data_IF_681830369432
#
_entry.id   IF_681830369432
#
_cell.length_a   1.000
_cell.length_b   1.000
_cell.length_c   1.000
_cell.angle_alpha   90.00
_cell.angle_beta   90.00
_cell.angle_gamma   90.00
#
_symmetry.space_group_name_H-M   'P 1'
#
loop_
_entity.id
_entity.type
_entity.pdbx_description
1 polymer ?
#
# COMPACT_ATOMS: atom_id res chain seq x y z
N UNK A 1 13.47 -8.40 -5.99
CA UNK A 1 13.49 -9.80 -6.14
C UNK A 1 15.37 -9.98 -6.50
N UNK A 2 15.76 -9.61 -7.24
CA UNK A 2 16.88 -9.43 -8.15
C UNK A 2 18.11 -9.01 -6.80
N UNK A 3 17.72 -8.03 -5.87
CA UNK A 3 18.50 -7.96 -4.50
C UNK A 3 18.88 -9.03 -3.72
N UNK A 4 17.64 -10.02 -3.20
CA UNK A 4 17.54 -11.27 -3.09
C UNK A 4 18.31 -12.11 -3.37
N UNK A 5 18.46 -12.26 -4.74
CA UNK A 5 19.60 -13.59 -5.82
C UNK A 5 20.69 -13.15 -5.55
N UNK A 6 21.21 -11.80 -5.80
CA UNK A 6 22.74 -10.83 -5.05
C UNK A 6 23.23 -11.33 -3.61
N UNK A 7 22.20 -11.12 -2.92
CA UNK A 7 22.60 -11.05 -1.33
C UNK A 7 22.85 -12.80 -1.28
N UNK A 8 21.50 -13.66 -1.91
CA UNK A 8 21.86 -14.87 -1.51
C UNK A 8 23.32 -16.13 -2.06
N UNK A 9 23.44 -15.11 -3.01
CA UNK A 9 24.91 -15.26 -3.95
C UNK A 9 26.08 -14.81 -2.83
N UNK A 10 26.46 -13.48 -2.59
CA UNK A 10 27.21 -12.67 -1.09
C UNK A 10 27.43 -14.13 -0.08
N UNK A 11 26.26 -14.37 0.39
CA UNK A 11 26.39 -14.63 1.70
C UNK A 11 26.86 -16.21 1.80
N UNK A 12 26.35 -16.87 0.20
CA UNK A 12 26.76 -18.11 0.34
C UNK A 12 26.92 -19.46 1.10
N UNK A 13 25.31 -19.30 1.36
CA UNK A 13 24.62 -20.26 2.26
C UNK A 13 24.01 -21.20 1.51
N UNK A 14 23.62 -20.78 0.50
CA UNK A 14 23.23 -21.78 -0.56
C UNK A 14 23.88 -22.19 -1.78
N UNK A 15 23.99 -23.74 -2.06
CA UNK A 15 24.95 -24.29 -2.81
C UNK A 15 24.41 -23.31 -5.01
N UNK A 16 26.27 -22.89 -4.84
CA UNK A 16 25.80 -22.23 -6.66
C UNK A 16 24.87 -22.66 -7.62
N UNK A 17 24.84 -24.20 -7.62
CA UNK A 17 23.85 -24.67 -8.72
C UNK A 17 22.58 -24.55 -7.98
N UNK A 18 22.04 -24.14 -7.01
CA UNK A 18 21.01 -24.54 -6.25
C UNK A 18 20.32 -23.04 -6.25
N UNK A 19 21.14 -22.14 -6.09
CA UNK A 19 20.52 -20.78 -6.18
C UNK A 19 19.42 -20.37 -7.43
N UNK A 20 18.15 -20.27 -7.10
CA UNK A 20 17.31 -19.80 -7.88
C UNK A 20 17.35 -18.32 -8.40
N UNK A 21 16.59 -18.12 -9.73
CA UNK A 21 16.19 -16.75 -10.24
C UNK A 21 15.13 -16.22 -9.28
N UNK A 22 15.51 -14.27 -9.96
CA UNK A 22 14.17 -13.71 -9.23
C UNK A 22 12.88 -14.38 -9.03
N UNK A 23 12.09 -15.28 -9.76
CA UNK A 23 10.93 -15.92 -9.77
C UNK A 23 10.79 -17.36 -8.80
N UNK A 24 11.92 -17.67 -8.95
CA UNK A 24 11.71 -18.90 -8.01
C UNK A 24 11.83 -18.04 -6.36
N UNK A 25 12.83 -17.37 -6.00
CA UNK A 25 12.79 -16.65 -4.81
C UNK A 25 11.39 -15.97 -4.55
N UNK A 26 10.68 -15.38 -5.98
CA UNK A 26 8.78 -14.92 -5.40
C UNK A 26 7.86 -16.19 -5.55
N UNK A 27 8.10 -17.35 -6.09
CA UNK A 27 7.44 -18.00 -5.72
C UNK A 27 7.38 -18.21 -3.94
N UNK A 28 8.64 -18.77 -3.59
CA UNK A 28 9.13 -19.49 -2.47
C UNK A 28 8.02 -17.94 -1.52
N UNK A 29 8.45 -16.61 -1.36
CA UNK A 29 8.12 -15.47 -0.97
C UNK A 29 6.72 -15.43 -0.77
N UNK A 30 6.14 -15.68 -1.86
CA UNK A 30 4.33 -15.43 -2.05
C UNK A 30 3.51 -16.35 -1.30
N UNK A 31 4.34 -18.18 -1.43
CA UNK A 31 3.61 -19.16 -0.74
C UNK A 31 3.60 -19.08 0.54
N UNK A 32 4.51 -18.35 1.33
CA UNK A 32 4.89 -17.95 2.60
C UNK A 32 4.11 -17.33 3.15
N UNK A 33 4.42 -16.27 2.41
CA UNK A 33 2.98 -15.22 2.64
C UNK A 33 1.30 -15.54 2.76
N UNK A 34 0.85 -16.09 1.51
CA UNK A 34 -0.31 -16.97 1.61
C UNK A 34 -0.60 -17.96 2.79
N UNK A 35 0.07 -18.63 2.61
CA UNK A 35 0.41 -19.61 4.21
C UNK A 35 -0.36 -18.50 5.53
N UNK A 36 0.79 -17.58 5.61
CA UNK A 36 0.17 -16.96 6.67
C UNK A 36 -1.16 -16.00 6.45
N UNK A 37 -1.38 -15.36 5.83
CA UNK A 37 -2.31 -15.05 5.41
C UNK A 37 -3.70 -15.88 5.19
N UNK A 38 -3.51 -16.62 4.67
CA UNK A 38 -4.72 -17.94 4.56
C UNK A 38 -5.04 -18.37 6.29
N UNK A 39 -3.76 -18.61 7.30
CA UNK A 39 -4.37 -19.13 8.46
C UNK A 39 -4.73 -17.70 9.35
N UNK A 40 -4.48 -16.19 9.07
CA UNK A 40 -5.30 -15.09 9.71
C UNK A 40 -6.73 -15.27 9.08
N UNK A 41 -6.93 -15.66 7.66
CA UNK A 41 -8.54 -15.34 7.52
C UNK A 41 -9.37 -16.70 7.57
N UNK A 42 -8.38 -17.76 8.17
CA UNK A 42 -9.22 -18.53 8.73
C UNK A 42 -9.77 -18.33 10.34
N UNK A 43 -8.78 -17.59 10.71
CA UNK A 43 -9.49 -16.92 12.03
C UNK A 43 -10.41 -15.86 11.79
N UNK A 44 -10.40 -14.90 11.17
CA UNK A 44 -11.56 -14.36 10.75
C UNK A 44 -12.62 -14.75 10.77
N UNK A 45 -12.54 -15.84 9.74
CA UNK A 45 -14.16 -16.37 9.41
C UNK A 45 -14.26 -17.69 10.79
N UNK A 46 -13.36 -18.11 11.38
CA UNK A 46 -13.80 -18.64 13.06
C UNK A 46 -14.49 -17.68 13.99
N UNK A 47 -14.26 -15.99 13.86
CA UNK A 47 -14.95 -15.20 14.48
C UNK A 47 -13.85 -14.56 15.87
N UNK A 48 -12.64 -15.31 15.46
CA UNK A 48 -11.42 -14.96 16.31
C UNK A 48 -10.64 -13.74 16.10
N UNK A 49 -10.80 -13.32 14.95
CA UNK A 49 -10.26 -11.99 14.43
C UNK A 49 -11.38 -11.05 13.75
N UNK A 50 -11.36 -9.54 14.08
CA UNK A 50 -11.93 -8.81 13.82
C UNK A 50 -11.70 -8.13 12.27
N UNK A 51 -12.69 -7.02 11.47
CA UNK A 51 -11.88 -6.61 10.31
C UNK A 51 -10.70 -5.98 10.65
N UNK A 52 -10.83 -5.13 12.21
CA UNK A 52 -9.50 -3.86 12.72
C UNK A 52 -8.23 -4.69 12.83
N UNK A 53 -8.66 -5.89 13.02
CA UNK A 53 -7.31 -6.84 12.66
C UNK A 53 -6.35 -6.80 11.87
N UNK A 54 -6.75 -6.55 9.97
CA UNK A 54 -6.05 -6.75 9.73
C UNK A 54 -6.12 -5.04 8.74
N UNK A 55 -6.58 -4.21 9.41
CA UNK A 55 -6.54 -3.01 9.06
C UNK A 55 -5.80 -1.58 9.89
N UNK A 56 -5.41 -1.08 9.33
CA UNK A 56 -5.19 0.44 9.89
C UNK A 56 -6.04 1.29 10.50
N UNK A 57 -6.14 1.54 12.17
CA UNK A 57 -7.57 1.81 12.48
C UNK A 57 -8.03 3.20 11.95
N UNK A 58 -9.46 3.43 11.96
CA UNK A 58 -10.19 4.06 11.25
C UNK A 58 -9.47 4.38 9.30
N UNK A 59 -8.81 3.37 9.19
CA UNK A 59 -8.43 3.45 7.74
C UNK A 59 -10.05 3.58 6.02
N UNK A 60 -10.70 1.66 7.02
CA UNK A 60 -12.14 1.75 6.61
C UNK A 60 -12.83 2.97 6.16
N UNK A 61 -13.03 3.61 7.45
CA UNK A 61 -13.96 4.51 7.83
C UNK A 61 -13.84 6.05 6.60
N UNK A 62 -12.24 6.32 6.87
CA UNK A 62 -11.93 7.36 6.47
C UNK A 62 -11.51 7.35 4.75
N UNK A 63 -11.53 6.10 3.77
CA UNK A 63 -11.61 5.40 2.81
C UNK A 63 -13.57 6.02 2.18
N UNK A 64 -14.29 5.42 3.02
CA UNK A 64 -15.98 5.48 2.67
C UNK A 64 -16.08 6.86 3.23
N UNK A 65 -15.55 8.10 3.28
CA UNK A 65 -15.91 9.11 3.74
C UNK A 65 -14.99 9.94 2.19
N UNK A 66 -14.22 9.41 2.07
CA UNK A 66 -13.75 9.68 0.48
C UNK A 66 -14.31 9.62 -0.34
N UNK A 67 -14.91 8.44 -0.14
CA UNK A 67 -16.28 8.19 -1.52
C UNK A 67 -17.24 8.79 -1.21
N UNK A 68 -18.19 9.47 -0.11
CA UNK A 68 -18.73 10.05 0.31
C UNK A 68 -18.74 11.62 -0.47
N UNK A 69 -17.73 12.10 -0.21
CA UNK A 69 -17.34 13.43 -0.86
C UNK A 69 -16.52 13.50 -2.25
N UNK A 70 -17.50 12.59 -2.92
CA UNK A 70 -16.97 12.18 -4.41
C UNK A 70 -15.51 12.24 -5.12
N UNK A 71 -14.42 11.77 -3.87
CA UNK A 71 -13.03 12.04 -4.72
C UNK A 71 -12.73 10.53 -5.20
N UNK A 72 -11.60 10.90 -6.11
CA UNK A 72 -11.68 9.85 -6.89
C UNK A 72 -10.15 8.82 -6.18
N UNK A 73 -10.54 7.28 -5.79
CA UNK A 73 -9.55 6.82 -4.76
C UNK A 73 -8.99 5.74 -6.38
N UNK A 74 -7.86 5.17 -5.86
CA UNK A 74 -6.66 4.48 -6.91
C UNK A 74 -6.36 3.62 -5.28
N UNK A 75 -6.15 2.53 -5.83
CA UNK A 75 -5.30 1.37 -4.51
C UNK A 75 -4.35 0.53 -5.32
N UNK A 76 -3.38 0.88 -5.19
CA UNK A 76 -2.09 0.69 -5.93
C UNK A 76 -1.05 -0.31 -5.05
N UNK A 77 -1.48 -1.54 -5.55
CA UNK A 77 -0.37 -2.49 -4.68
C UNK A 77 0.56 -3.28 -5.01
N UNK A 78 2.21 -3.42 -4.69
CA UNK A 78 2.75 -4.20 -5.23
C UNK A 78 2.68 -5.86 -5.34
N UNK A 79 1.42 -6.45 -4.91
CA UNK A 79 1.09 -7.73 -4.75
C UNK A 79 0.10 -8.00 -5.96
N UNK A 80 -0.18 -9.14 -6.08
CA UNK A 80 -0.70 -9.63 -7.85
C UNK A 80 -2.15 -9.38 -7.65
N UNK A 81 -2.50 -8.55 -8.48
CA UNK A 81 -4.16 -7.88 -8.66
C UNK A 81 -5.22 -8.79 -8.01
N UNK A 82 -5.09 -10.01 -8.61
CA UNK A 82 -6.67 -10.67 -8.20
C UNK A 82 -6.60 -10.48 -6.71
N UNK A 83 -5.12 -11.00 -5.83
CA UNK A 83 -5.07 -11.08 -4.78
C UNK A 83 -5.80 -9.68 -3.79
N UNK A 84 -5.17 -8.97 -4.43
CA UNK A 84 -5.66 -7.51 -4.37
C UNK A 84 -6.92 -7.12 -3.71
N UNK A 85 -7.80 -7.83 -5.39
CA UNK A 85 -9.22 -7.48 -5.50
C UNK A 85 -9.97 -8.34 -4.26
N UNK A 86 -9.54 -9.87 -4.11
CA UNK A 86 -9.97 -10.51 -3.12
C UNK A 86 -10.05 -9.58 -1.82
N UNK A 87 -8.79 -9.48 -1.27
CA UNK A 87 -8.72 -8.70 -0.09
C UNK A 87 -9.79 -7.57 0.21
N UNK A 88 -9.49 -6.57 -0.59
CA UNK A 88 -10.55 -5.26 -0.53
C UNK A 88 -11.81 -5.80 -0.56
N UNK A 89 -12.70 -6.56 -1.34
CA UNK A 89 -13.57 -7.08 -1.02
C UNK A 89 -13.82 -7.79 0.13
N UNK A 90 -13.53 -8.71 0.85
CA UNK A 90 -13.34 -9.63 2.11
C UNK A 90 -13.12 -8.62 3.04
N UNK A 91 -12.20 -7.41 3.14
CA UNK A 91 -12.27 -6.21 4.04
C UNK A 91 -12.86 -5.00 4.02
N UNK A 92 -13.74 -5.00 3.06
CA UNK A 92 -15.50 -4.40 2.63
C UNK A 92 -14.83 -2.94 2.15
N UNK A 93 -13.73 -2.72 1.83
CA UNK A 93 -13.64 -1.58 1.13
C UNK A 93 -13.18 -1.13 -0.61
N UNK A 94 -13.78 -2.50 -1.15
CA UNK A 94 -13.35 -2.92 -2.88
C UNK A 94 -13.99 -2.05 -3.36
N UNK A 95 -15.66 -1.51 -2.88
CA UNK A 95 -16.54 -0.49 -3.64
C UNK A 95 -15.89 0.91 -3.69
N UNK A 96 -14.95 1.56 -2.95
CA UNK A 96 -14.29 2.76 -2.94
C UNK A 96 -13.42 2.82 -3.97
N UNK A 97 -13.24 1.62 -4.56
CA UNK A 97 -12.03 2.10 -5.59
C UNK A 97 -12.58 2.06 -7.20
N UNK A 98 -13.89 0.64 -6.76
CA UNK A 98 -14.09 0.09 -7.88
C UNK A 98 -15.11 1.45 -8.65
N UNK A 99 -16.02 2.29 -7.77
CA UNK A 99 -16.69 2.91 -8.05
C UNK A 99 -16.20 4.20 -9.11
N UNK A 100 -14.94 5.02 -8.98
CA UNK A 100 -14.41 5.85 -9.99
C UNK A 100 -12.63 6.32 -9.95
N UNK A 101 -12.34 4.96 -9.67
CA UNK A 101 -10.70 5.16 -9.76
C UNK A 101 -10.28 3.90 -10.52
N UNK A 102 -10.00 2.66 -9.71
CA UNK A 102 -9.69 1.21 -9.61
C UNK A 102 -8.62 0.47 -8.39
N UNK A 103 -8.58 -0.69 -8.92
CA UNK A 103 -7.72 -1.09 -8.34
C UNK A 103 -6.62 -1.62 -9.07
N UNK A 104 -5.08 -1.51 -8.27
CA UNK A 104 -4.13 -1.78 -9.35
C UNK A 104 -3.21 -2.62 -8.69
N UNK A 105 -2.80 -3.98 -9.34
CA UNK A 105 -1.82 -4.26 -8.80
C UNK A 105 -1.08 -5.00 -9.87
N UNK A 106 0.27 -5.85 -9.48
CA UNK A 106 0.95 -6.78 -10.44
C UNK A 106 0.20 -7.99 -11.43
N UNK A 107 0.83 -7.69 -12.57
CA UNK A 107 0.17 -8.37 -13.26
C UNK A 107 0.75 -9.21 -14.04
N UNK A 108 1.20 -10.73 -13.45
CA UNK A 108 2.08 -11.59 -14.02
C UNK A 108 3.54 -11.07 -14.62
N UNK A 109 4.02 -9.85 -14.95
CA UNK A 109 5.51 -9.19 -15.39
C UNK A 109 5.62 -7.88 -14.68
N UNK A 110 6.51 -7.55 -13.61
CA UNK A 110 6.34 -6.81 -13.22
C UNK A 110 7.09 -5.41 -13.36
N UNK A 111 7.09 -5.18 -14.89
CA UNK A 111 7.85 -4.40 -15.58
C UNK A 111 6.84 -3.34 -16.03
N UNK A 112 5.37 -4.19 -16.52
CA UNK A 112 4.28 -3.40 -16.81
C UNK A 112 3.31 -2.80 -15.91
N UNK A 113 3.86 -3.23 -14.43
CA UNK A 113 2.79 -2.26 -13.16
C UNK A 113 3.93 -1.45 -12.28
N UNK A 114 4.05 -0.38 -12.51
CA UNK A 114 4.96 0.52 -11.30
C UNK A 114 4.17 1.76 -11.11
N UNK A 115 3.75 2.06 -9.36
CA UNK A 115 3.52 3.10 -8.79
C UNK A 115 3.77 4.46 -9.98
N UNK A 116 4.46 4.50 -10.26
CA UNK A 116 5.10 5.57 -10.97
C UNK A 116 4.53 5.69 -12.11
N UNK A 117 3.95 4.91 -13.25
CA UNK A 117 3.11 4.79 -14.37
C UNK A 117 1.85 5.27 -13.85
N UNK A 118 1.55 4.70 -12.81
CA UNK A 118 0.11 4.86 -12.47
C UNK A 118 -0.08 6.37 -12.03
N UNK A 119 0.73 6.71 -11.50
CA UNK A 119 0.78 8.11 -11.01
C UNK A 119 0.26 9.10 -11.95
N UNK A 120 1.53 8.83 -13.03
CA UNK A 120 1.57 10.00 -14.27
C UNK A 120 0.42 9.39 -15.17
N UNK A 121 -0.03 8.28 -14.77
CA UNK A 121 -1.51 7.98 -15.87
C UNK A 121 -2.33 8.49 -15.58
N UNK A 122 -2.87 8.57 -13.74
CA UNK A 122 -4.13 9.55 -13.33
C UNK A 122 -3.94 10.86 -13.74
N UNK A 123 -2.84 11.24 -13.47
CA UNK A 123 -2.12 12.83 -13.49
C UNK A 123 -2.75 13.26 -15.07
N UNK A 124 -2.53 12.71 -16.15
CA UNK A 124 -2.77 12.80 -17.31
C UNK A 124 -3.92 12.11 -17.68
N UNK A 125 -4.89 11.19 -17.76
CA UNK A 125 -5.74 11.00 -17.92
C UNK A 125 -7.19 12.09 -17.14
N UNK A 126 -6.70 12.32 -15.83
CA UNK A 126 -7.84 13.48 -15.45
C UNK A 126 -7.16 14.97 -15.73
N UNK A 127 -5.82 15.62 -16.26
CA UNK A 127 -5.86 16.79 -16.53
C UNK A 127 -5.39 17.04 -15.10
N UNK A 128 -4.81 16.17 -14.30
CA UNK A 128 -4.93 17.29 -12.76
C UNK A 128 -3.42 17.61 -12.46
N UNK A 129 -3.50 18.77 -11.88
CA UNK A 129 -2.08 19.68 -11.57
C UNK A 129 -1.16 18.82 -10.24
N UNK A 130 -0.38 18.68 -9.83
CA UNK A 130 0.40 17.98 -9.12
C UNK A 130 -0.06 18.20 -7.17
N UNK A 131 -0.74 19.39 -6.91
CA UNK A 131 -1.61 19.87 -5.47
C UNK A 131 -3.17 18.93 -5.61
N UNK A 132 -3.71 18.65 -6.47
CA UNK A 132 -5.17 17.83 -6.86
C UNK A 132 -4.46 16.27 -6.58
N UNK A 133 -3.22 15.92 -6.32
CA UNK A 133 -3.43 14.40 -6.20
C UNK A 133 -2.43 14.12 -4.71
N UNK A 134 -3.33 13.61 -3.75
CA UNK A 134 -2.65 12.93 -2.73
C UNK A 134 -2.45 11.75 -2.65
N UNK A 135 -1.43 11.03 -1.80
CA UNK A 135 -1.20 9.95 -2.21
C UNK A 135 -0.79 9.33 -0.24
N UNK A 136 -1.31 8.09 -0.08
CA UNK A 136 -0.94 7.97 1.19
C UNK A 136 -0.12 6.34 1.17
N UNK A 137 0.44 6.23 1.96
CA UNK A 137 1.38 5.38 1.70
C UNK A 137 2.50 5.14 3.27
N UNK A 138 2.80 3.65 3.22
CA UNK A 138 3.36 2.86 4.75
C UNK A 138 5.18 3.20 4.01
N UNK A 139 5.53 2.90 2.78
CA UNK A 139 6.53 3.19 2.10
C UNK A 139 7.36 4.56 1.95
N UNK A 140 8.33 4.38 1.03
CA UNK A 140 9.13 5.23 0.73
C UNK A 140 8.78 5.64 -0.88
N UNK A 141 8.53 4.24 -1.15
CA UNK A 141 8.15 4.58 -2.87
C UNK A 141 7.17 5.72 -3.57
N UNK A 142 5.90 5.37 -2.94
CA UNK A 142 4.85 5.89 -3.08
C UNK A 142 4.93 7.20 -2.97
N UNK A 143 5.54 7.60 -1.60
CA UNK A 143 5.91 8.89 -1.25
C UNK A 143 6.63 9.71 -2.47
N UNK A 144 7.89 9.52 -2.53
CA UNK A 144 8.56 9.57 -3.72
C UNK A 144 7.85 9.80 -4.95
N UNK A 145 7.16 9.20 -5.46
CA UNK A 145 6.77 9.48 -6.87
C UNK A 145 5.57 10.05 -7.24
N UNK A 146 4.64 10.57 -5.92
CA UNK A 146 3.97 11.60 -5.76
C UNK A 146 4.54 12.53 -5.30
N UNK A 147 5.57 12.80 -4.88
CA UNK A 147 6.68 14.63 -4.76
C UNK A 147 7.14 15.02 -5.91
N UNK A 148 7.30 13.53 -6.55
CA UNK A 148 8.41 14.23 -7.94
C UNK A 148 7.17 14.97 -8.83
N UNK A 149 5.74 14.60 -9.12
CA UNK A 149 4.44 15.26 -9.53
C UNK A 149 4.02 16.34 -8.94
N UNK A 150 4.83 16.91 -7.69
CA UNK A 150 3.97 18.14 -6.87
C UNK A 150 2.95 17.53 -5.72
N UNK A 151 2.73 16.50 -5.81
CA UNK A 151 1.50 15.96 -5.05
C UNK A 151 1.98 15.61 -3.55
N UNK A 152 0.85 15.87 -3.09
CA UNK A 152 0.94 15.59 -1.32
C UNK A 152 0.84 14.61 -0.98
N UNK A 153 2.10 14.04 -0.24
CA UNK A 153 1.96 12.92 0.14
C UNK A 153 2.12 12.47 2.10
N UNK A 154 1.03 11.69 2.45
CA UNK A 154 0.47 11.30 3.04
C UNK A 154 1.43 10.15 4.00
N UNK A 155 2.51 9.98 4.99
CA UNK A 155 3.41 9.12 5.12
C UNK A 155 2.57 8.40 6.21
N UNK A 156 1.63 7.21 6.45
CA UNK A 156 1.39 6.10 7.32
C UNK A 156 2.77 5.59 8.17
N UNK A 157 2.61 6.18 9.16
CA UNK A 157 3.60 5.31 10.17
C UNK A 157 3.37 4.14 11.27
N UNK A 158 2.30 3.74 10.84
CA UNK A 158 1.55 2.95 11.78
C UNK A 158 2.52 1.73 12.65
N UNK A 159 2.18 1.37 14.16
CA UNK A 159 2.94 0.25 14.69
C UNK A 159 1.97 -0.38 14.24
N UNK A 160 2.39 -1.77 13.60
CA UNK A 160 1.69 -2.79 13.35
C UNK A 160 1.73 -3.84 14.68
N UNK A 161 2.84 -3.65 15.57
CA UNK A 161 2.81 -4.71 16.76
C UNK A 161 1.86 -4.19 17.66
N UNK A 162 2.16 -2.59 18.10
CA UNK A 162 1.30 -2.22 19.43
C UNK A 162 -0.19 -1.90 19.12
N UNK A 163 -0.01 -1.44 17.81
CA UNK A 163 -1.28 -1.25 17.07
C UNK A 163 -2.03 0.41 17.54
N UNK A 164 -1.07 0.88 18.11
CA UNK A 164 -1.47 2.43 18.02
C UNK A 164 0.11 3.34 18.60
N UNK A 165 0.16 4.81 18.14
CA UNK A 165 1.25 5.56 18.31
C UNK A 165 2.04 5.32 16.68
N UNK A 166 3.55 5.67 16.67
CA UNK A 166 4.21 6.15 15.31
C UNK A 166 4.97 4.94 15.59
N UNK A 167 5.50 4.24 14.42
CA UNK A 167 6.38 4.09 14.24
C UNK A 167 7.89 4.00 14.07
N UNK A 168 8.69 4.95 15.14
CA UNK A 168 9.85 5.42 14.97
C UNK A 168 10.68 5.41 13.61
N UNK A 169 10.90 4.49 13.01
CA UNK A 169 11.62 3.93 12.13
C UNK A 169 10.89 3.84 10.80
N UNK A 170 9.83 3.79 10.16
CA UNK A 170 8.79 4.18 9.81
C UNK A 170 8.63 5.57 9.36
N UNK A 171 8.88 6.35 10.41
CA UNK A 171 8.31 8.35 10.33
C UNK A 171 9.73 8.55 9.98
N UNK A 172 11.01 7.96 10.44
CA UNK A 172 12.65 8.34 9.66
C UNK A 172 12.11 8.15 8.24
N UNK A 173 12.21 6.97 8.39
CA UNK A 173 11.70 6.86 6.57
C UNK A 173 11.00 8.17 5.55
N UNK A 174 10.06 7.81 5.93
CA UNK A 174 9.18 8.42 5.24
C UNK A 174 8.80 10.20 4.97
N UNK A 175 9.39 10.18 6.06
CA UNK A 175 10.08 11.98 6.15
C UNK A 175 11.65 12.28 4.96
N UNK A 176 12.50 11.04 5.26
CA UNK A 176 13.23 11.46 4.17
C UNK A 176 13.05 10.99 3.12
N UNK A 177 11.97 10.32 2.48
CA UNK A 177 11.39 9.87 1.32
C UNK A 177 10.21 11.68 0.50
N UNK A 178 10.27 12.89 1.64
CA UNK A 178 9.14 13.75 1.76
C UNK A 178 7.80 13.69 2.03
N UNK A 179 7.33 12.72 2.54
CA UNK A 179 6.34 13.02 3.14
C UNK A 179 5.88 14.51 3.56
N UNK A 180 4.69 15.45 3.59
CA UNK A 180 4.23 16.38 3.81
C UNK A 180 3.71 16.12 5.10
N UNK A 181 2.74 14.91 5.37
CA UNK A 181 1.96 14.91 6.65
C UNK A 181 2.34 13.29 6.93
N UNK A 182 2.84 13.37 8.66
CA UNK A 182 2.41 11.53 9.26
C UNK A 182 1.60 11.48 9.85
N UNK A 183 1.06 10.55 9.74
CA UNK A 183 0.26 9.72 10.77
C UNK A 183 0.23 8.65 11.17
N UNK A 184 -0.13 8.17 12.22
CA UNK A 184 0.17 6.55 12.74
C UNK A 184 -1.32 5.71 12.89
N UNK A 185 -2.58 6.40 12.21
CA UNK A 185 -3.46 6.03 11.97
C UNK A 185 -4.89 7.27 11.75
N UNK A 186 -6.11 6.97 11.38
CA UNK A 186 -7.10 7.98 10.94
C UNK A 186 -7.66 7.99 12.07
N UNK A 187 -7.43 7.89 13.16
CA UNK A 187 -8.32 8.32 14.12
C UNK A 187 -8.28 10.03 14.45
N UNK A 188 -7.87 10.55 13.38
CA UNK A 188 -7.96 12.09 13.45
C UNK A 188 -8.14 12.51 11.86
N UNK A 189 -8.90 11.60 11.42
CA UNK A 189 -9.35 11.77 10.08
C UNK A 189 -10.54 12.98 9.54
N UNK A 190 -10.46 13.28 10.71
CA UNK A 190 -11.50 14.67 9.99
C UNK A 190 -10.74 16.30 10.28
N UNK A 191 -9.65 16.18 11.18
CA UNK A 191 -8.64 17.18 11.13
C UNK A 191 -7.71 17.10 9.55
N UNK A 192 -7.48 15.99 9.36
CA UNK A 192 -6.53 15.21 8.09
C UNK A 192 -7.75 15.89 6.82
N UNK A 193 -8.69 15.46 6.67
CA UNK A 193 -9.64 15.91 5.76
C UNK A 193 -9.92 17.41 5.35
N UNK A 194 -10.19 18.15 6.63
CA UNK A 194 -9.74 19.67 6.34
C UNK A 194 -9.05 20.24 6.54
N UNK A 195 -7.43 19.73 6.30
CA UNK A 195 -6.03 20.38 6.31
C UNK A 195 -5.95 19.67 4.21
N UNK A 196 -6.31 19.19 4.04
CA UNK A 196 -6.38 18.24 2.82
C UNK A 196 -6.97 19.08 1.99
N UNK A 197 -8.12 19.78 2.29
CA UNK A 197 -9.89 20.11 1.47
C UNK A 197 -9.48 21.50 1.68
N UNK A 198 -8.76 22.25 2.63
CA UNK A 198 -8.85 23.57 2.74
C UNK A 198 -7.90 24.58 1.49
N UNK A 199 -8.68 24.88 0.95
CA UNK A 199 -8.23 25.92 -0.58
C UNK A 199 -7.81 27.24 -0.39
#
# INVERSE_FOLDING_TARGET
>A
MEGLVQMVREFGHVQPDKVLDKWGYKAIYNEMLLEMVNERLARLDAGELGLDDFTVKGAVEFLHELKRRGLHCYLASGTDLEDVVREARRLGYADVFEAQGGIYGSVGDIEKFSKKKLVEQIIREHGLQGPQLCAFGDGPVEIREVKKVGGIAVGIASDEVQRFGLNLTKRARLIKAGADIIIGDYTQQKQLLEYLTQK
#
